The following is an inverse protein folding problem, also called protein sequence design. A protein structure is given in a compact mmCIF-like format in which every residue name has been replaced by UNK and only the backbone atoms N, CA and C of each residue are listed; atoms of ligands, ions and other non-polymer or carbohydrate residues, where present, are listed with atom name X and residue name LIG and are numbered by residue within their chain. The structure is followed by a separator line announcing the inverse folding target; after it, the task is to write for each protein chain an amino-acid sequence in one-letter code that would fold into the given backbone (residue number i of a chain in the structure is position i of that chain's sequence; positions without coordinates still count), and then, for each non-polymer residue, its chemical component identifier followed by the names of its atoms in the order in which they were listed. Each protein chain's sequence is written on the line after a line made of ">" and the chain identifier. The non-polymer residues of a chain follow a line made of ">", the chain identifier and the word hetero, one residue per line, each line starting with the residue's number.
data_IF_280663939440
#
_entry.id   IF_280663939440
#
_cell.length_a   1.000
_cell.length_b   1.000
_cell.length_c   1.000
_cell.angle_alpha   90.00
_cell.angle_beta   90.00
_cell.angle_gamma   90.00
#
_symmetry.space_group_name_H-M   'P 1'
#
loop_
_entity.id
_entity.type
_entity.pdbx_description
1 polymer ?
#
# COMPACT_ATOMS: atom_id res chain seq x y z
N UNK A 1 0.04 -18.41 3.46
CA UNK A 1 -0.66 -18.68 1.98
C UNK A 1 0.28 -18.08 0.89
N UNK A 2 0.65 -18.78 0.18
CA UNK A 2 2.05 -18.67 -0.77
C UNK A 2 1.00 -17.89 -1.73
N UNK A 3 1.18 -16.48 -2.17
CA UNK A 3 0.77 -16.06 -3.38
C UNK A 3 1.25 -16.77 -4.74
N UNK A 4 0.47 -16.74 -5.42
CA UNK A 4 1.28 -17.41 -6.76
C UNK A 4 1.14 -16.14 -7.42
N UNK A 5 2.98 -16.72 -8.20
CA UNK A 5 3.30 -15.73 -9.83
C UNK A 5 2.91 -15.58 -10.52
N UNK A 6 2.36 -13.89 -10.50
CA UNK A 6 1.26 -13.52 -11.43
C UNK A 6 1.37 -13.28 -13.18
N UNK A 7 0.74 -13.22 -14.37
CA UNK A 7 1.16 -13.37 -15.26
C UNK A 7 1.20 -11.99 -15.79
N UNK A 8 0.91 -10.77 -15.02
CA UNK A 8 1.45 -9.55 -15.57
C UNK A 8 2.43 -9.39 -14.70
N UNK A 9 2.92 -8.00 -15.79
CA UNK A 9 4.29 -7.49 -14.90
C UNK A 9 3.81 -6.53 -14.03
N UNK A 10 5.00 -5.76 -13.05
CA UNK A 10 4.59 -4.88 -12.11
C UNK A 10 4.26 -3.83 -12.77
N UNK A 11 4.52 -3.53 -13.66
CA UNK A 11 4.02 -2.05 -14.54
C UNK A 11 2.90 -1.91 -14.72
N UNK A 12 2.36 -3.31 -15.76
CA UNK A 12 0.65 -3.40 -15.69
C UNK A 12 0.32 -3.28 -14.39
N UNK A 13 0.74 -4.38 -13.20
CA UNK A 13 -0.14 -4.34 -11.85
C UNK A 13 -0.36 -2.88 -11.30
N UNK A 14 1.18 -2.11 -11.17
CA UNK A 14 0.89 -1.06 -11.27
C UNK A 14 -0.43 0.12 -11.76
N UNK A 15 -0.12 0.34 -13.30
CA UNK A 15 -1.03 0.36 -14.02
C UNK A 15 -2.88 0.18 -13.77
N UNK A 16 -2.71 -1.00 -13.77
CA UNK A 16 -4.32 -1.48 -13.01
C UNK A 16 -4.82 -0.90 -11.90
N UNK A 17 -3.63 -0.55 -10.61
CA UNK A 17 -4.01 0.00 -9.69
C UNK A 17 -4.40 1.01 -9.89
N UNK A 18 -3.75 1.85 -11.00
CA UNK A 18 -3.76 3.47 -10.64
C UNK A 18 -5.33 3.42 -11.68
N UNK A 19 -5.43 3.02 -12.71
CA UNK A 19 -6.73 2.51 -13.27
C UNK A 19 -7.51 2.34 -12.37
N UNK A 20 -7.42 1.53 -11.32
CA UNK A 20 -8.52 1.18 -10.47
C UNK A 20 -9.12 2.16 -9.54
N UNK A 21 -8.16 2.96 -9.08
CA UNK A 21 -8.36 4.52 -7.56
C UNK A 21 -8.78 5.42 -8.33
N UNK A 22 -7.87 5.96 -9.79
CA UNK A 22 -8.12 7.12 -10.25
C UNK A 22 -7.94 7.99 -9.51
N UNK A 23 -7.00 8.43 -8.28
CA UNK A 23 -6.33 9.12 -7.68
C UNK A 23 -5.85 10.62 -8.36
N UNK A 24 -6.41 11.27 -7.51
CA UNK A 24 -6.68 12.90 -7.66
C UNK A 24 -5.18 13.40 -6.81
N UNK A 25 -4.58 12.91 -6.25
CA UNK A 25 -3.29 13.33 -5.25
C UNK A 25 -2.69 11.95 -5.32
N UNK A 26 -1.14 11.66 -5.78
CA UNK A 26 -0.72 10.51 -5.39
C UNK A 26 0.73 10.96 -5.26
N UNK A 27 1.28 10.26 -4.07
CA UNK A 27 2.49 10.25 -3.70
C UNK A 27 3.32 9.24 -3.93
N UNK A 28 4.69 9.21 -4.74
CA UNK A 28 5.34 8.35 -5.00
C UNK A 28 6.64 8.55 -4.30
N UNK A 29 7.41 7.32 -3.84
CA UNK A 29 8.73 7.13 -2.79
C UNK A 29 9.67 5.84 -3.79
N UNK A 30 10.64 6.14 -4.15
CA UNK A 30 11.50 5.39 -4.87
C UNK A 30 12.35 6.17 -5.46
N UNK A 31 14.31 5.11 -5.71
CA UNK A 31 14.94 5.37 -6.49
C UNK A 31 14.25 5.57 -7.85
N UNK A 32 14.03 4.69 -8.20
CA UNK A 32 13.73 4.00 -9.48
C UNK A 32 12.24 5.09 -10.48
N UNK A 33 12.41 5.17 -11.35
CA UNK A 33 11.10 5.25 -12.60
C UNK A 33 10.25 4.71 -12.82
N UNK A 34 9.12 5.38 -12.79
CA UNK A 34 7.79 4.01 -13.31
C UNK A 34 6.95 4.55 -14.24
N UNK A 35 7.15 4.01 -15.36
CA UNK A 35 6.64 4.37 -16.65
C UNK A 35 5.47 4.16 -16.46
N UNK A 36 4.42 3.44 -15.61
CA UNK A 36 2.93 3.27 -15.22
C UNK A 36 2.82 4.26 -14.60
N UNK A 37 3.13 5.13 -13.91
CA UNK A 37 3.04 6.65 -13.21
C UNK A 37 2.55 7.70 -14.21
N UNK A 38 4.03 7.59 -14.95
CA UNK A 38 4.31 8.19 -16.18
C UNK A 38 3.22 8.48 -16.74
N UNK A 39 3.14 7.61 -17.70
CA UNK A 39 1.91 7.20 -18.33
C UNK A 39 0.69 7.78 -17.65
N UNK A 40 0.20 7.25 -16.46
CA UNK A 40 -0.78 7.89 -16.06
C UNK A 40 -0.94 9.10 -15.96
N UNK A 41 0.28 9.75 -15.25
CA UNK A 41 0.21 11.45 -15.25
C UNK A 41 -0.11 12.04 -16.61
N UNK A 42 0.41 11.78 -17.71
CA UNK A 42 0.23 12.04 -19.10
C UNK A 42 -1.23 12.12 -19.21
N UNK A 43 -2.11 10.77 -18.90
CA UNK A 43 -3.97 10.61 -19.34
C UNK A 43 -4.39 11.04 -17.93
N UNK A 44 -3.85 11.81 -17.15
CA UNK A 44 -4.65 12.67 -16.18
C UNK A 44 -4.09 13.93 -15.78
N UNK A 45 -3.77 15.20 -16.32
CA UNK A 45 -3.53 15.79 -16.15
C UNK A 45 -3.54 16.98 -14.77
N UNK A 46 -4.58 16.46 -14.21
CA UNK A 46 -5.69 17.16 -12.94
C UNK A 46 -5.38 16.65 -11.76
N UNK A 47 -4.20 15.30 -11.74
CA UNK A 47 -3.28 14.40 -10.94
C UNK A 47 -2.45 15.55 -10.53
N UNK A 48 -2.37 15.80 -8.98
CA UNK A 48 -1.20 15.98 -8.55
C UNK A 48 -0.33 14.96 -8.12
N UNK A 49 0.89 14.50 -8.43
CA UNK A 49 1.68 14.23 -8.22
C UNK A 49 2.95 14.82 -7.17
N UNK A 50 3.16 14.30 -6.10
CA UNK A 50 4.42 14.44 -5.07
C UNK A 50 5.55 13.42 -5.25
N UNK A 51 6.44 13.26 -5.52
CA UNK A 51 7.88 12.69 -5.45
C UNK A 51 9.02 13.04 -4.63
N UNK A 52 9.34 11.56 -3.62
CA UNK A 52 10.13 12.05 -2.75
C UNK A 52 11.39 11.00 -2.90
N UNK A 53 12.53 11.03 -2.83
CA UNK A 53 13.52 9.66 -2.98
C UNK A 53 14.34 9.86 -1.28
N UNK A 54 14.26 10.92 -0.49
CA UNK A 54 14.29 10.66 0.82
C UNK A 54 13.56 10.47 1.61
N UNK A 55 14.34 10.09 2.58
CA UNK A 55 13.18 9.48 4.15
C UNK A 55 14.18 10.19 5.00
N UNK A 56 13.56 10.68 6.60
CA UNK A 56 12.28 11.03 6.41
C UNK A 56 11.13 11.82 5.30
N UNK A 57 10.15 11.85 5.11
CA UNK A 57 9.48 12.80 4.19
C UNK A 57 9.74 14.42 4.61
N UNK A 58 9.65 15.20 3.93
CA UNK A 58 9.64 16.58 4.15
C UNK A 58 9.04 17.22 4.76
N UNK A 59 8.77 18.42 5.51
CA UNK A 59 7.25 19.08 6.06
C UNK A 59 6.47 18.89 5.43
N UNK A 60 6.69 19.45 4.65
CA UNK A 60 5.55 19.83 3.05
C UNK A 60 5.05 18.63 2.77
N UNK A 61 5.49 17.15 2.18
CA UNK A 61 5.03 16.60 1.67
C UNK A 61 4.23 15.61 3.17
N UNK A 62 5.05 15.74 4.16
CA UNK A 62 4.08 14.66 5.60
C UNK A 62 3.15 15.85 5.99
N UNK A 63 2.80 17.03 5.85
CA UNK A 63 1.64 17.74 5.83
C UNK A 63 0.40 17.57 4.85
N UNK A 64 0.82 17.00 3.84
CA UNK A 64 -0.67 16.46 2.67
C UNK A 64 -0.93 15.03 2.98
N UNK A 65 -2.17 15.40 2.23
CA UNK A 65 -3.48 13.76 1.97
C UNK A 65 -2.91 13.86 1.05
N UNK A 66 -3.02 12.35 0.67
CA UNK A 66 -3.24 11.28 -0.76
C UNK A 66 -4.00 10.53 -1.16
N UNK A 67 -4.55 10.36 -1.98
CA UNK A 67 -5.84 9.58 -2.08
C UNK A 67 -4.86 7.79 -2.31
N UNK A 68 -3.78 8.10 -3.13
CA UNK A 68 -2.96 7.14 -2.89
C UNK A 68 -1.41 7.14 -2.50
N UNK A 69 -0.74 6.24 -2.09
CA UNK A 69 0.78 6.54 -2.20
C UNK A 69 1.28 5.21 -2.48
N UNK A 70 2.20 5.04 -3.66
CA UNK A 70 3.30 4.30 -3.83
C UNK A 70 4.56 4.04 -3.57
N UNK A 71 4.91 2.94 -2.77
CA UNK A 71 6.07 3.08 -2.57
C UNK A 71 7.21 1.50 -3.32
N UNK A 72 8.04 2.29 -4.03
CA UNK A 72 8.90 1.08 -4.75
C UNK A 72 10.42 1.60 -5.27
N UNK A 73 11.49 0.69 -4.85
CA UNK A 73 12.56 0.50 -5.43
C UNK A 73 12.96 1.64 -4.15
N UNK A 74 12.81 1.38 -2.79
CA UNK A 74 12.65 2.44 -1.62
C UNK A 74 13.22 1.48 0.10
N UNK A 75 12.36 0.49 -0.04
CA UNK A 75 12.83 -0.27 1.22
C UNK A 75 14.11 -0.94 1.52
N UNK A 76 14.34 -1.43 -0.01
CA UNK A 76 16.04 -1.88 -0.34
C UNK A 76 17.11 -0.95 0.32
N UNK A 77 16.85 -0.14 0.03
CA UNK A 77 18.15 0.91 0.44
C UNK A 77 17.51 1.63 2.04
N UNK A 78 16.90 1.19 2.57
CA UNK A 78 16.67 1.75 4.16
C UNK A 78 16.70 0.86 5.11
N UNK A 79 17.32 0.79 6.21
CA UNK A 79 17.01 0.28 7.78
C UNK A 79 15.89 0.11 7.84
N UNK A 80 15.68 -1.27 8.32
CA UNK A 80 14.12 -1.50 8.49
C UNK A 80 13.58 -1.16 9.42
N UNK A 81 13.88 0.12 10.43
CA UNK A 81 13.41 0.35 11.62
C UNK A 81 12.76 2.25 10.51
N UNK A 82 13.87 2.60 10.00
CA UNK A 82 13.01 3.79 9.22
C UNK A 82 12.01 3.59 7.94
N UNK A 83 12.48 2.47 7.26
CA UNK A 83 11.16 1.85 6.73
C UNK A 83 10.17 1.89 6.95
N UNK A 84 10.01 0.70 8.49
CA UNK A 84 8.68 0.81 9.41
C UNK A 84 7.99 2.15 9.63
N UNK A 85 8.70 3.49 10.39
CA UNK A 85 8.44 4.52 10.70
C UNK A 85 7.74 5.01 9.68
N UNK A 86 8.46 4.94 8.10
CA UNK A 86 8.09 5.21 6.87
C UNK A 86 6.46 5.02 6.44
N UNK A 87 6.58 3.61 6.40
CA UNK A 87 5.42 2.51 6.18
C UNK A 87 4.32 3.34 7.14
N UNK A 88 4.44 3.50 8.40
CA UNK A 88 3.55 3.70 9.18
C UNK A 88 3.26 4.84 9.55
N UNK A 89 4.06 5.65 9.08
CA UNK A 89 3.54 7.10 9.06
C UNK A 89 3.13 7.22 8.02
N UNK A 90 2.96 7.12 6.58
CA UNK A 90 2.11 6.95 5.50
C UNK A 90 0.72 6.62 5.47
N UNK A 91 0.58 5.31 6.09
CA UNK A 91 -0.63 4.53 6.19
C UNK A 91 -1.55 5.56 7.72
N UNK A 92 -0.91 5.84 8.28
CA UNK A 92 -1.53 6.36 9.27
C UNK A 92 -2.25 8.15 9.56
N UNK A 93 -0.80 8.91 8.64
CA UNK A 93 -1.73 10.16 8.68
C UNK A 93 -1.49 11.16 6.92
N UNK A 94 -0.73 10.01 6.10
CA UNK A 94 -0.55 10.46 4.22
C UNK A 94 -1.95 9.85 3.34
N UNK A 95 -1.95 8.46 3.77
CA UNK A 95 -2.81 8.13 2.26
C UNK A 95 -3.70 6.99 3.14
N UNK A 96 -5.06 6.94 2.65
CA UNK A 96 -6.23 5.82 2.86
C UNK A 96 -5.82 4.83 2.37
N UNK A 97 -4.79 4.37 0.80
CA UNK A 97 -4.17 3.63 0.28
C UNK A 97 -2.74 3.59 0.16
N UNK A 98 -2.07 2.35 0.00
CA UNK A 98 -0.51 2.13 0.16
C UNK A 98 -0.50 1.38 -0.78
N UNK A 99 0.39 1.36 -1.79
CA UNK A 99 1.12 0.43 -2.52
C UNK A 99 2.16 0.09 -2.18
N UNK A 100 3.10 -1.40 -1.96
CA UNK A 100 4.66 -1.32 -1.81
C UNK A 100 4.76 -2.44 -2.75
N UNK A 101 5.91 -2.19 -3.80
CA UNK A 101 6.38 -3.00 -4.66
C UNK A 101 8.01 -3.17 -3.57
N UNK A 102 8.18 -4.61 -3.35
CA UNK A 102 9.25 -5.20 -2.53
C UNK A 102 10.34 -5.93 -2.77
N UNK A 103 11.43 -5.86 -3.35
CA UNK A 103 12.03 -7.10 -3.47
C UNK A 103 12.78 -7.66 -2.12
N UNK A 104 11.71 -8.58 -1.54
CA UNK A 104 12.30 -9.49 -0.35
C UNK A 104 13.56 -9.94 0.10
N UNK A 105 14.31 -10.28 -1.20
CA UNK A 105 15.67 -10.97 -0.92
C UNK A 105 16.41 -9.88 -1.03
N UNK A 106 16.18 -8.78 -1.68
CA UNK A 106 17.17 -7.82 -1.60
C UNK A 106 16.54 -6.60 -0.16
N UNK A 107 15.79 -7.05 0.87
CA UNK A 107 15.79 -5.85 2.22
C UNK A 107 15.38 -6.75 3.29
N UNK A 108 15.71 -6.13 4.43
CA UNK A 108 15.82 -6.81 5.71
C UNK A 108 14.35 -7.08 5.95
N UNK A 109 13.63 -7.28 5.11
CA UNK A 109 11.90 -7.64 5.65
C UNK A 109 11.09 -8.79 5.16
N UNK A 110 9.90 -8.84 5.98
CA UNK A 110 9.59 -10.28 5.89
C UNK A 110 8.00 -9.99 5.37
N UNK A 111 6.95 -10.82 4.51
CA UNK A 111 5.63 -10.52 4.19
C UNK A 111 4.90 -10.34 5.85
N UNK A 112 5.02 -10.67 7.06
CA UNK A 112 4.95 -10.50 8.46
C UNK A 112 4.28 -9.06 8.73
N UNK A 113 5.73 -8.68 8.26
CA UNK A 113 5.68 -6.71 8.63
C UNK A 113 4.90 -6.00 7.88
N UNK A 114 4.57 -6.32 6.51
CA UNK A 114 3.59 -6.02 6.08
C UNK A 114 2.19 -6.22 6.84
N UNK A 115 1.81 -7.35 6.54
CA UNK A 115 0.85 -8.24 7.21
C UNK A 115 0.32 -7.08 8.92
N UNK A 116 1.74 -6.92 9.72
CA UNK A 116 1.58 -6.00 10.84
C UNK A 116 1.35 -4.92 10.42
N UNK A 117 1.27 -3.99 9.75
CA UNK A 117 1.51 -2.99 9.15
C UNK A 117 0.33 -2.87 8.39
N UNK A 118 -0.96 -4.11 8.38
CA UNK A 118 -2.54 -4.50 7.78
C UNK A 118 -2.00 -4.61 6.18
N UNK A 119 -1.15 -4.71 5.60
CA UNK A 119 -1.31 -4.36 4.13
C UNK A 119 -1.59 -6.04 3.73
N UNK A 120 -2.07 -5.95 2.98
CA UNK A 120 -2.11 -7.19 1.73
C UNK A 120 -0.99 -7.99 0.93
N UNK A 121 -0.74 -9.22 1.15
CA UNK A 121 0.24 -9.14 0.17
C UNK A 121 -0.38 -9.17 -1.70
N UNK A 122 -0.56 -8.78 -2.55
CA UNK A 122 -1.68 -8.96 -3.69
C UNK A 122 -0.92 -9.74 -4.56
N UNK A 123 0.20 -9.65 -4.97
CA UNK A 123 0.89 -10.17 -6.61
C UNK A 123 2.20 -10.42 -5.97
N UNK A 124 2.78 -11.62 -6.86
CA UNK A 124 4.07 -11.80 -6.52
C UNK A 124 4.50 -11.82 -7.97
N UNK A 125 6.09 -11.11 -8.54
CA UNK A 125 6.07 -11.09 -9.91
C UNK A 125 8.13 -11.66 -9.85
N UNK A 126 8.03 -12.44 -10.99
CA UNK A 126 9.48 -13.95 -10.98
C UNK A 126 9.80 -12.76 -12.56
N UNK A 127 10.91 -12.17 -12.52
CA UNK A 127 12.08 -12.01 -13.28
C UNK A 127 13.25 -12.84 -13.27
N UNK A 128 13.63 -13.60 -13.73
CA UNK A 128 15.11 -14.63 -13.59
C UNK A 128 15.42 -14.66 -12.13
N UNK A 129 15.86 -14.09 -12.10
CA UNK A 129 16.95 -13.99 -10.50
C UNK A 129 15.97 -12.94 -9.33
N UNK A 130 15.23 -12.26 -9.62
CA UNK A 130 14.44 -11.31 -8.91
C UNK A 130 12.95 -11.33 -8.83
N UNK A 131 12.24 -11.63 -7.37
CA UNK A 131 11.45 -11.68 -7.16
C UNK A 131 10.99 -10.41 -6.61
N UNK A 132 9.58 -10.02 -7.10
CA UNK A 132 9.35 -8.48 -6.43
C UNK A 132 7.75 -8.84 -5.68
N UNK A 133 7.63 -8.26 -4.70
CA UNK A 133 5.89 -8.26 -3.80
C UNK A 133 5.67 -7.13 -4.30
N UNK A 134 4.30 -7.02 -4.25
CA UNK A 134 3.29 -6.03 -4.76
C UNK A 134 2.11 -6.40 -2.92
N UNK A 135 2.11 -5.18 -2.15
CA UNK A 135 1.33 -5.14 -0.98
C UNK A 135 1.15 -4.01 -1.02
N UNK A 136 -0.74 -4.32 -0.90
CA UNK A 136 -1.53 -3.36 -0.71
C UNK A 136 -2.38 -3.26 0.91
N UNK A 137 -2.62 -1.66 0.75
CA UNK A 137 -3.40 -1.62 1.88
C UNK A 137 -4.60 -0.64 1.32
N UNK A 138 -5.71 -1.06 1.72
CA UNK A 138 -6.70 0.16 1.12
C UNK A 138 -7.97 -0.21 2.73
N UNK A 139 -7.96 1.25 3.31
CA UNK A 139 -8.94 1.30 4.66
C UNK A 139 -10.16 0.90 4.21
N UNK A 140 -10.75 0.94 3.70
CA UNK A 140 -12.52 1.06 2.83
C UNK A 140 -12.42 -0.26 2.87
N UNK A 141 -11.64 -1.39 2.84
CA UNK A 141 -11.47 -2.89 2.61
C UNK A 141 -10.39 -3.70 3.35
N UNK A 142 -9.67 -3.08 3.85
CA UNK A 142 -8.59 -4.04 4.58
C UNK A 142 -9.16 -4.95 5.28
N UNK A 143 -10.17 -5.27 6.19
CA UNK A 143 -11.17 -6.13 7.11
C UNK A 143 -12.49 -6.00 6.50
N UNK A 144 -12.84 -7.15 6.28
CA UNK A 144 -14.01 -7.51 5.87
C UNK A 144 -14.86 -7.48 6.96
N UNK A 145 -16.21 -7.04 7.55
CA UNK A 145 -17.00 -7.54 8.37
C UNK A 145 -17.55 -8.79 8.75
N UNK A 146 -16.68 -9.74 9.96
CA UNK A 146 -16.86 -11.33 10.14
C UNK A 146 -18.76 -10.94 10.46
N UNK A 147 -18.76 -12.63 9.53
CA UNK A 147 -20.28 -13.13 9.74
C UNK A 147 -20.81 -13.49 11.26
N UNK A 148 -20.23 -13.59 12.16
CA UNK A 148 -20.08 -13.19 13.88
C UNK A 148 -20.19 -11.75 14.48
N UNK A 149 -20.08 -10.74 13.46
CA UNK A 149 -20.17 -9.71 14.05
C UNK A 149 -21.52 -9.22 13.85
N UNK A 150 -22.82 -9.60 14.24
CA UNK A 150 -23.81 -9.07 14.28
C UNK A 150 -24.59 -9.54 15.50
N UNK A 151 -26.09 -9.25 15.39
CA UNK A 151 -26.53 -9.73 16.49
C UNK A 151 -26.90 -11.13 16.91
N UNK A 152 -27.11 -11.75 15.95
CA UNK A 152 -27.18 -13.32 16.01
C UNK A 152 -26.64 -14.01 17.10
N UNK A 153 -25.06 -13.47 16.60
CA UNK A 153 -23.73 -13.86 17.71
C UNK A 153 -22.93 -13.30 18.74
N UNK A 154 -23.77 -12.17 19.21
CA UNK A 154 -23.16 -11.32 20.31
C UNK A 154 -23.26 -12.16 21.83
N UNK A 155 -22.94 -11.65 22.51
CA UNK A 155 -23.08 -12.71 23.72
C UNK A 155 -23.90 -12.15 24.73
N UNK A 156 -25.18 -11.43 24.39
CA UNK A 156 -26.33 -11.59 24.55
C UNK A 156 -27.13 -10.69 23.45
N UNK A 157 -27.72 -11.74 22.44
CA UNK A 157 -28.70 -10.97 21.03
C UNK A 157 -29.78 -10.06 21.46
N UNK A 158 -30.46 -10.59 22.44
CA UNK A 158 -31.34 -9.86 22.54
C UNK A 158 -30.96 -8.27 23.60
N UNK A 159 -30.43 -7.49 23.82
CA UNK A 159 -29.41 -6.59 24.39
C UNK A 159 -28.80 -5.57 23.05
N UNK A 160 -28.25 -6.56 22.07
CA UNK A 160 -27.67 -5.58 20.75
C UNK A 160 -28.54 -4.60 20.40
N UNK A 161 -27.87 -3.34 20.56
CA UNK A 161 -28.10 -2.00 19.88
C UNK A 161 -29.05 -1.53 20.86
N UNK A 162 -29.52 -1.84 22.15
CA UNK A 162 -30.68 -1.31 23.20
C UNK A 162 -29.74 -0.39 24.33
N UNK A 163 -28.40 -0.97 24.63
CA UNK A 163 -27.93 -0.13 25.43
C UNK A 163 -26.65 0.12 24.81
N UNK A 164 -26.14 1.61 25.27
CA UNK A 164 -25.28 2.15 24.97
C UNK A 164 -24.69 2.62 26.29
N UNK A 165 -23.48 2.08 26.71
CA UNK A 165 -22.88 2.55 27.89
C UNK A 165 -22.53 3.97 28.29
#
# INVERSE_FOLDING_TARGET
>A
MTIAISSRTPQQALAALLDRYQPRSLLVLGASEMPAVQAFVEAHPDCRIDQSQTVPLSTELAAKRYDLALVVDCLEHLPKREGLELLGGIRNLNSNRLAVLADLAACHWQETDFFALALQASECFQREQQTLHLFTYDLLSYKQVPDWLNAKFWANPENFGKYWW
#
